data_IF_913060170017
#
_entry.id   IF_913060170017
#
_cell.length_a   1.000
_cell.length_b   1.000
_cell.length_c   1.000
_cell.angle_alpha   90.00
_cell.angle_beta   90.00
_cell.angle_gamma   90.00
#
_symmetry.space_group_name_H-M   'P 1'
#
loop_
_entity.id
_entity.type
_entity.pdbx_description
1 polymer ?
#
# COMPACT_ATOMS: atom_id res chain seq x y z
N UNK A 1 14.60 11.50 -20.00
CA UNK A 1 14.63 10.59 -18.44
C UNK A 1 14.43 11.89 -17.08
N UNK A 2 14.90 13.29 -16.80
CA UNK A 2 15.32 13.82 -16.27
C UNK A 2 13.53 14.81 -15.40
N UNK A 3 12.91 14.17 -16.10
CA UNK A 3 11.44 15.03 -15.21
C UNK A 3 10.73 14.30 -13.97
N UNK A 4 10.86 12.72 -14.41
CA UNK A 4 10.49 12.11 -13.12
C UNK A 4 11.28 11.91 -12.18
N UNK A 5 12.73 12.89 -11.86
CA UNK A 5 13.11 13.22 -10.46
C UNK A 5 13.00 14.37 -9.82
N UNK A 6 12.18 15.41 -10.86
CA UNK A 6 12.09 16.56 -10.52
C UNK A 6 11.12 16.61 -10.17
N UNK A 7 10.08 16.07 -10.02
CA UNK A 7 8.75 16.03 -10.16
C UNK A 7 8.50 15.00 -8.60
N UNK A 8 9.90 14.19 -8.39
CA UNK A 8 9.60 13.47 -6.90
C UNK A 8 10.19 14.08 -5.73
N UNK A 9 11.24 15.54 -5.78
CA UNK A 9 11.95 16.60 -5.55
C UNK A 9 10.87 17.38 -5.05
N UNK A 10 10.25 17.76 -5.68
CA UNK A 10 9.03 18.91 -5.64
C UNK A 10 7.91 17.71 -4.57
N UNK A 11 7.87 16.45 -4.88
CA UNK A 11 6.68 15.76 -3.90
C UNK A 11 6.97 15.88 -2.52
N UNK A 12 8.11 15.50 -2.49
CA UNK A 12 8.92 15.50 -0.99
C UNK A 12 8.92 16.68 -0.38
N UNK A 13 9.41 17.96 -1.33
CA UNK A 13 9.05 19.23 -0.08
C UNK A 13 7.66 19.62 0.15
N UNK A 14 6.81 19.34 -1.24
CA UNK A 14 4.94 19.17 -0.66
C UNK A 14 4.73 18.65 0.69
N UNK A 15 5.28 17.19 0.82
CA UNK A 15 5.02 16.39 1.63
C UNK A 15 5.69 17.04 3.06
N UNK A 16 6.54 17.61 3.33
CA UNK A 16 7.37 18.43 4.32
C UNK A 16 6.82 20.08 4.64
N UNK A 17 6.40 20.00 3.87
CA UNK A 17 5.16 21.30 3.92
C UNK A 17 3.84 21.30 4.39
N UNK A 18 3.53 19.75 4.22
CA UNK A 18 1.86 19.72 4.75
C UNK A 18 0.98 19.69 3.71
N UNK A 19 1.27 19.92 2.33
CA UNK A 19 0.54 19.92 1.24
C UNK A 19 0.50 18.05 0.85
N UNK A 20 -0.27 17.49 0.30
CA UNK A 20 -0.35 16.39 -0.27
C UNK A 20 -0.10 16.70 -1.78
N UNK A 21 -0.31 17.37 -2.34
CA UNK A 21 0.30 17.42 -3.98
C UNK A 21 -0.68 16.33 -4.47
N UNK A 22 0.31 15.98 -5.28
CA UNK A 22 0.15 14.67 -6.60
C UNK A 22 -0.51 13.33 -5.59
N UNK A 23 -0.39 13.20 -3.99
CA UNK A 23 -0.70 11.89 -3.09
C UNK A 23 -2.22 12.67 -3.50
N UNK A 24 -2.96 13.52 -2.92
CA UNK A 24 -4.19 13.13 -3.31
C UNK A 24 -5.17 12.75 -3.94
N UNK A 25 -5.18 12.04 -5.00
CA UNK A 25 -5.72 11.79 -5.92
C UNK A 25 -5.41 10.63 -6.84
N UNK A 26 -3.47 10.82 -6.94
CA UNK A 26 -2.73 9.94 -8.16
C UNK A 26 -2.51 8.68 -6.76
N UNK A 27 -2.31 7.46 -7.78
CA UNK A 27 -1.78 6.69 -6.31
C UNK A 27 -0.27 6.82 -7.00
N UNK A 28 0.49 6.65 -5.70
CA UNK A 28 2.01 6.17 -5.84
C UNK A 28 2.33 5.30 -6.82
N UNK A 29 4.03 5.17 -7.08
CA UNK A 29 4.27 3.65 -7.25
C UNK A 29 5.46 3.18 -6.30
N UNK A 30 5.86 1.89 -6.54
CA UNK A 30 6.44 1.15 -4.84
C UNK A 30 8.08 2.37 -5.19
N UNK A 31 8.22 2.45 -6.45
CA UNK A 31 9.60 3.35 -6.45
C UNK A 31 9.83 4.54 -5.62
N UNK A 32 8.48 5.52 -5.54
CA UNK A 32 7.97 6.55 -5.07
C UNK A 32 7.75 7.03 -3.58
N UNK A 33 7.31 5.65 -3.53
CA UNK A 33 7.27 5.28 -1.81
C UNK A 33 8.49 5.36 -1.08
N UNK A 34 9.25 4.16 -1.76
CA UNK A 34 10.88 4.06 -1.27
C UNK A 34 11.11 5.23 -0.88
N UNK A 35 11.88 5.71 -1.88
CA UNK A 35 12.37 7.42 -1.86
C UNK A 35 11.68 8.47 -1.39
N UNK A 36 10.19 8.29 -1.22
CA UNK A 36 9.68 9.56 -0.44
C UNK A 36 9.64 8.75 1.55
N UNK A 37 9.80 7.46 1.88
CA UNK A 37 9.86 6.85 3.19
C UNK A 37 11.50 6.73 3.60
N UNK A 38 12.66 7.18 2.31
CA UNK A 38 13.62 7.33 2.72
C UNK A 38 14.15 8.36 3.32
N UNK A 39 13.26 9.37 2.68
CA UNK A 39 13.81 11.34 2.74
C UNK A 39 13.30 12.30 3.20
N UNK A 40 12.31 11.61 3.30
CA UNK A 40 11.14 12.39 4.26
C UNK A 40 11.03 13.21 5.42
N UNK A 41 11.22 14.64 5.88
CA UNK A 41 11.78 14.80 7.43
C UNK A 41 10.74 13.86 7.96
N UNK A 42 11.03 14.61 9.57
CA UNK A 42 10.34 13.78 10.73
C UNK A 42 8.80 14.45 10.77
N UNK A 43 8.93 16.14 10.09
CA UNK A 43 7.32 16.51 9.89
C UNK A 43 6.74 15.89 8.89
N UNK A 44 7.47 15.83 7.75
CA UNK A 44 6.50 15.25 6.87
C UNK A 44 5.89 13.72 7.10
N UNK A 45 6.84 12.67 8.18
CA UNK A 45 6.48 11.76 8.89
C UNK A 45 5.06 11.82 9.22
N UNK A 46 5.21 13.14 10.21
CA UNK A 46 3.59 13.46 10.82
C UNK A 46 2.27 13.83 10.10
N UNK A 47 2.83 14.56 9.06
CA UNK A 47 1.60 14.57 8.08
C UNK A 47 1.68 13.27 7.23
N UNK A 48 2.10 12.39 6.60
CA UNK A 48 1.39 11.35 6.83
C UNK A 48 1.07 10.51 7.57
N UNK A 49 1.39 10.90 8.52
CA UNK A 49 0.41 9.96 9.94
C UNK A 49 -1.18 10.09 9.99
N UNK A 50 -0.82 11.25 10.00
CA UNK A 50 -2.48 12.05 9.93
C UNK A 50 -3.03 11.90 8.65
N UNK A 51 -2.42 11.97 7.66
CA UNK A 51 -3.33 11.63 5.80
C UNK A 51 -3.24 10.55 5.75
N UNK A 52 -3.31 9.16 6.46
CA UNK A 52 -3.04 7.65 6.55
C UNK A 52 -4.61 7.31 7.24
N UNK A 53 -4.96 8.49 8.45
CA UNK A 53 -5.55 8.30 9.40
C UNK A 53 -6.54 9.03 8.91
N UNK A 54 -6.78 10.32 8.75
CA UNK A 54 -8.02 11.33 8.20
C UNK A 54 -7.78 11.85 6.87
N UNK A 55 -6.66 11.66 5.97
CA UNK A 55 -6.72 12.05 4.48
C UNK A 55 -8.34 12.00 4.04
N UNK A 56 -8.22 13.07 3.47
CA UNK A 56 -9.80 13.64 2.59
C UNK A 56 -9.89 12.31 1.79
N UNK A 57 -9.57 11.64 1.02
CA UNK A 57 -9.61 10.92 -0.03
C UNK A 57 -8.68 9.85 0.32
N UNK A 58 -9.49 8.33 -0.28
CA UNK A 58 -8.96 7.13 0.14
C UNK A 58 -7.36 7.01 -0.67
N UNK A 59 -7.32 7.66 -1.76
CA UNK A 59 -6.32 7.65 -2.50
C UNK A 59 -5.14 7.94 -1.24
N UNK A 60 -5.38 9.38 -1.05
CA UNK A 60 -4.38 10.13 -0.21
C UNK A 60 -3.86 8.88 1.26
N UNK A 61 -5.15 8.08 1.49
CA UNK A 61 -4.74 7.65 2.85
C UNK A 61 -3.81 6.04 2.68
N UNK A 62 -4.14 5.40 1.47
CA UNK A 62 -2.89 4.55 0.99
C UNK A 62 -1.72 4.98 0.46
N UNK A 63 -1.43 5.87 0.53
CA UNK A 63 -0.36 6.23 -0.74
C UNK A 63 0.12 6.74 1.23
N UNK A 64 -0.40 7.39 1.77
CA UNK A 64 0.28 7.92 3.19
C UNK A 64 0.64 6.21 3.71
N UNK A 65 -0.24 5.54 3.84
CA UNK A 65 -0.17 4.37 4.59
C UNK A 65 1.15 3.43 3.57
N UNK A 66 1.75 3.37 2.19
CA UNK A 66 2.47 3.01 1.89
C UNK A 66 3.86 3.60 1.97
N UNK A 67 3.77 4.28 2.07
CA UNK A 67 5.40 4.96 2.20
C UNK A 67 5.70 5.10 3.86
N UNK A 68 4.43 5.01 4.82
CA UNK A 68 5.01 4.73 5.98
C UNK A 68 4.86 3.29 6.19
N UNK A 69 4.70 2.26 5.58
CA UNK A 69 4.62 0.69 5.95
C UNK A 69 6.30 0.59 5.57
N UNK A 70 7.00 1.33 4.24
CA UNK A 70 8.33 1.04 4.13
C UNK A 70 9.75 1.52 4.94
N UNK A 71 8.93 2.54 6.16
CA UNK A 71 10.09 3.00 7.36
C UNK A 71 10.62 1.89 8.07
N UNK A 72 9.79 0.66 8.45
CA UNK A 72 10.11 -0.29 9.01
C UNK A 72 9.81 0.21 10.63
N UNK A 73 9.36 1.55 11.13
CA UNK A 73 9.30 1.38 12.30
C UNK A 73 7.38 1.07 12.72
N UNK A 74 8.12 0.73 13.93
CA UNK A 74 7.23 -0.25 14.98
C UNK A 74 6.20 0.61 15.09
N UNK A 75 5.67 1.85 15.55
CA UNK A 75 4.37 2.16 15.99
C UNK A 75 4.17 2.77 15.20
N UNK A 76 4.33 2.67 13.28
CA UNK A 76 3.79 2.98 12.16
C UNK A 76 3.11 1.42 11.93
N UNK A 77 3.72 0.67 11.81
CA UNK A 77 3.39 -0.58 11.52
C UNK A 77 1.64 -1.27 12.24
N UNK A 78 2.06 -0.87 13.62
CA UNK A 78 0.37 -1.04 14.76
C UNK A 78 -0.85 -0.17 14.00
N UNK A 79 -0.21 0.90 13.46
CA UNK A 79 -1.38 2.35 13.37
C UNK A 79 -1.96 1.35 12.09
N UNK A 80 -0.81 1.04 11.05
CA UNK A 80 -1.31 0.69 9.46
C UNK A 80 -2.03 -0.78 9.88
N UNK A 81 -1.90 -1.63 10.35
CA UNK A 81 -2.99 -2.74 10.93
C UNK A 81 -4.06 -2.29 11.36
N UNK A 82 -4.08 -1.13 12.22
CA UNK A 82 -5.30 -0.91 12.88
C UNK A 82 -6.22 0.05 11.56
N UNK A 83 -5.96 0.73 10.89
CA UNK A 83 -5.96 1.53 9.43
C UNK A 83 -6.56 0.39 8.61
N UNK A 84 -5.81 -0.94 8.03
CA UNK A 84 -6.61 -1.71 7.48
C UNK A 84 -7.62 -2.58 7.71
N UNK A 85 -7.42 -2.14 8.91
CA UNK A 85 -9.08 -3.51 9.61
C UNK A 85 -10.12 -2.24 9.98
N UNK A 86 -9.93 -1.00 9.85
CA UNK A 86 -11.28 -0.08 10.26
C UNK A 86 -11.66 0.47 8.70
N UNK A 87 -10.62 1.31 7.98
CA UNK A 87 -11.28 1.42 6.40
C UNK A 87 -11.05 0.83 5.38
N UNK A 88 -12.49 -0.21 5.11
CA UNK A 88 -12.65 -1.46 4.12
C UNK A 88 -12.23 -0.12 3.27
N UNK A 89 -12.38 0.84 2.55
CA UNK A 89 -12.06 1.77 1.30
C UNK A 89 -10.47 1.45 1.32
N UNK A 90 -9.58 1.56 2.25
CA UNK A 90 -7.88 1.32 2.02
C UNK A 90 -7.66 0.22 2.13
N UNK A 91 -8.52 -0.64 2.91
CA UNK A 91 -8.15 -2.07 2.92
C UNK A 91 -8.49 -2.37 1.12
N UNK A 92 -9.41 -2.13 0.82
CA UNK A 92 -9.66 -2.87 -0.58
C UNK A 92 -8.53 -2.51 -1.54
N UNK A 93 -8.14 -0.99 -1.94
CA UNK A 93 -7.38 -0.49 -2.25
C UNK A 93 -5.69 -0.88 -1.68
N UNK A 94 -5.40 -1.27 -1.08
CA UNK A 94 -4.26 -2.12 -0.46
C UNK A 94 -3.86 -3.14 -1.15
N UNK A 95 -5.09 -4.05 -0.79
CA UNK A 95 -5.26 -5.69 -1.71
C UNK A 95 -5.00 -5.36 -3.08
N UNK A 96 -5.85 -4.88 -3.47
CA UNK A 96 -5.98 -4.74 -4.87
C UNK A 96 -4.56 -4.32 -5.94
N UNK A 97 -4.25 -3.51 -5.04
CA UNK A 97 -2.40 -2.62 -5.56
C UNK A 97 -1.65 -4.16 -5.10
N UNK A 98 -1.47 -4.90 -4.19
CA UNK A 98 -1.02 -5.98 -3.74
C UNK A 98 -1.05 -7.47 -4.70
N UNK A 99 -2.05 -7.15 -4.95
CA UNK A 99 -2.26 -8.20 -6.61
C UNK A 99 -2.08 -7.52 -7.75
N UNK A 100 -1.93 -6.35 -7.96
CA UNK A 100 -1.97 -5.77 -9.64
C UNK A 100 0.06 -6.15 -9.14
N UNK A 101 0.48 -5.32 -8.33
CA UNK A 101 2.29 -5.55 -8.10
C UNK A 101 2.71 -7.41 -7.79
N UNK A 102 2.37 -8.15 -7.77
CA UNK A 102 2.16 -9.54 -7.31
C UNK A 102 1.95 -10.14 -8.91
N UNK A 103 0.98 -10.07 -9.38
CA UNK A 103 0.21 -10.68 -10.34
C UNK A 103 0.60 -9.80 -12.26
N UNK A 104 0.49 -8.80 -12.06
CA UNK A 104 0.75 -7.89 -13.39
C UNK A 104 -0.68 -8.35 -14.35
N UNK A 105 -2.11 -8.16 -13.08
CA UNK A 105 -3.32 -8.45 -13.87
C UNK A 105 -3.95 -6.45 -14.24
N UNK A 106 -4.85 -6.79 -14.78
CA UNK A 106 -5.23 -4.90 -15.01
C UNK A 106 -6.24 -4.90 -13.85
N UNK A 107 -5.81 -3.89 -13.87
CA UNK A 107 -6.70 -2.94 -12.78
C UNK A 107 -8.49 -3.30 -12.19
N UNK A 108 -8.98 -4.03 -12.92
CA UNK A 108 -10.81 -3.93 -12.81
C UNK A 108 -10.28 -5.42 -12.34
N UNK A 109 -9.41 -6.78 -12.82
CA UNK A 109 -9.37 -8.15 -12.32
C UNK A 109 -9.18 -7.66 -10.60
N UNK A 110 -7.49 -6.79 -10.38
CA UNK A 110 -7.14 -6.96 -9.02
C UNK A 110 -8.18 -6.33 -8.14
N UNK A 111 -9.19 -5.20 -8.62
CA UNK A 111 -10.08 -4.67 -7.56
C UNK A 111 -11.19 -5.97 -7.49
N UNK A 112 -11.34 -6.82 -8.29
CA UNK A 112 -12.36 -8.52 -8.29
C UNK A 112 -11.70 -9.13 -7.32
N UNK A 113 -10.30 -9.23 -7.49
CA UNK A 113 -9.92 -10.18 -6.26
C UNK A 113 -9.90 -9.91 -5.36
N UNK A 114 -9.47 -8.25 -4.60
CA UNK A 114 -9.60 -7.63 -3.67
C UNK A 114 -10.45 -7.46 -2.62
N UNK A 115 -11.97 -8.37 -3.93
CA UNK A 115 -13.15 -8.50 -3.22
C UNK A 115 -13.61 -9.43 -3.14
N UNK A 116 -13.38 -10.49 -3.70
CA UNK A 116 -13.81 -12.08 -3.56
C UNK A 116 -12.10 -12.70 -4.03
N UNK A 117 -11.27 -12.95 -3.05
CA UNK A 117 -10.31 -13.61 -3.38
C UNK A 117 -10.14 -14.72 -4.20
N UNK A 118 -11.05 -15.61 -3.95
CA UNK A 118 -11.23 -17.29 -4.36
C UNK A 118 -11.16 -16.79 -6.20
N UNK A 119 -11.84 -16.03 -6.71
CA UNK A 119 -12.21 -15.26 -8.02
C UNK A 119 -10.52 -15.32 -8.96
N UNK A 120 -9.56 -15.65 -7.95
CA UNK A 120 -7.89 -15.15 -8.41
C UNK A 120 -7.89 -16.40 -9.97
N UNK A 121 -7.51 -15.88 -10.99
CA UNK A 121 -7.32 -16.39 -12.16
C UNK A 121 -6.25 -17.83 -12.16
N UNK A 122 -5.34 -17.67 -11.28
CA UNK A 122 -4.30 -18.38 -10.81
C UNK A 122 -3.89 -18.64 -9.03
N UNK A 123 -4.81 -18.91 -8.42
CA UNK A 123 -5.07 -18.89 -7.18
C UNK A 123 -3.63 -19.35 -6.32
N UNK A 124 -2.91 -20.27 -6.93
CA UNK A 124 -1.85 -20.97 -5.99
C UNK A 124 -0.82 -20.49 -6.92
N UNK A 125 -0.44 -19.44 -7.71
CA UNK A 125 0.52 -18.98 -8.08
C UNK A 125 0.19 -17.98 -7.04
N UNK A 126 -0.39 -17.07 -7.19
CA UNK A 126 -0.81 -15.73 -5.56
C UNK A 126 -0.55 -15.81 -4.77
N UNK A 127 -1.03 -17.03 -4.39
CA UNK A 127 -0.86 -17.80 -2.82
C UNK A 127 0.79 -17.99 -2.50
N UNK A 128 1.79 -18.53 -3.96
CA UNK A 128 3.24 -18.05 -3.65
C UNK A 128 3.72 -17.29 -3.39
N UNK A 129 3.29 -16.20 -4.45
CA UNK A 129 3.53 -14.80 -4.30
C UNK A 129 3.55 -14.38 -2.96
N UNK A 130 2.35 -14.39 -2.15
CA UNK A 130 1.91 -13.64 -1.24
C UNK A 130 2.50 -14.16 0.42
N UNK A 131 2.70 -15.65 0.27
CA UNK A 131 3.55 -16.33 1.09
C UNK A 131 4.68 -15.46 1.15
N UNK A 132 5.33 -14.70 0.36
CA UNK A 132 6.92 -13.82 0.53
C UNK A 132 6.46 -12.70 1.27
N UNK A 133 5.11 -12.24 0.57
CA UNK A 133 4.74 -10.81 1.44
C UNK A 133 4.41 -10.97 2.94
N UNK A 134 4.18 -12.11 3.20
CA UNK A 134 3.44 -12.25 4.53
C UNK A 134 4.79 -12.25 5.95
N UNK A 135 5.73 -12.47 5.03
CA UNK A 135 7.03 -12.59 5.84
C UNK A 135 8.05 -11.81 6.05
N UNK A 136 7.76 -10.67 4.90
CA UNK A 136 8.10 -9.39 4.64
C UNK A 136 8.52 -8.41 6.23
N UNK A 137 9.90 -8.87 6.68
CA UNK A 137 9.70 -7.73 7.58
C UNK A 137 9.40 -6.34 7.60
N UNK A 138 10.13 -5.87 6.60
CA UNK A 138 10.31 -4.15 5.74
C UNK A 138 9.26 -3.44 5.47
N UNK A 139 8.05 -4.51 5.70
CA UNK A 139 6.61 -4.05 5.26
C UNK A 139 5.15 -4.44 5.74
N UNK A 140 5.26 -3.27 6.62
CA UNK A 140 3.99 -3.87 7.31
C UNK A 140 2.44 -3.91 6.25
N UNK A 141 2.19 -3.31 5.29
CA UNK A 141 1.13 -3.33 4.42
C UNK A 141 1.31 -4.41 3.92
N UNK A 142 2.46 -5.31 3.16
CA UNK A 142 2.56 -6.12 2.41
C UNK A 142 2.13 -7.73 3.52
N UNK A 143 3.07 -7.46 4.42
CA UNK A 143 2.69 -8.66 5.35
C UNK A 143 1.27 -8.25 5.62
N UNK A 144 0.19 -8.03 6.34
CA UNK A 144 -1.20 -7.58 6.29
C UNK A 144 -1.57 -8.23 5.14
N UNK A 145 -1.64 -7.39 4.28
CA UNK A 145 -2.31 -7.76 3.00
C UNK A 145 -1.51 -9.35 2.59
N UNK A 146 -0.95 -9.59 2.51
CA UNK A 146 -0.44 -11.05 2.29
C UNK A 146 -1.11 -11.95 2.97
N UNK A 147 -0.85 -11.88 4.35
CA UNK A 147 -1.75 -12.88 5.47
C UNK A 147 -3.37 -12.66 5.34
N UNK A 148 -3.90 -11.38 5.19
CA UNK A 148 -5.43 -11.20 4.92
C UNK A 148 -5.49 -12.04 3.26
N UNK A 149 -5.01 -12.07 2.36
CA UNK A 149 -5.14 -13.04 1.22
C UNK A 149 -5.31 -14.20 1.01
N UNK A 150 -3.88 -14.48 1.78
CA UNK A 150 -3.79 -16.51 1.94
C UNK A 150 -5.01 -16.75 2.63
N UNK A 151 -5.26 -16.10 3.49
CA UNK A 151 -6.66 -16.59 4.83
C UNK A 151 -7.52 -16.37 3.39
N UNK A 152 -8.13 -16.08 2.84
CA UNK A 152 -9.09 -16.00 2.19
C UNK A 152 -9.03 -16.84 0.75
N UNK A 153 -8.09 -17.13 0.44
CA UNK A 153 -7.31 -17.96 -0.41
C UNK A 153 -7.58 -19.92 0.14
N UNK A 154 -7.80 -19.78 0.78
CA UNK A 154 -8.16 -21.06 1.95
C UNK A 154 -8.46 -22.40 1.18
N UNK A 155 -10.00 -21.87 0.89
CA UNK A 155 -11.37 -22.51 0.43
C UNK A 155 -11.15 -22.96 -1.45
N UNK A 156 -10.49 -22.10 -1.88
CA UNK A 156 -9.76 -22.90 -3.53
C UNK A 156 -8.71 -23.26 -3.35
N UNK A 157 -7.59 -23.15 -2.63
CA UNK A 157 -6.51 -23.95 -2.36
C UNK A 157 -6.47 -25.29 -1.85
N UNK A 158 -7.36 -25.87 -1.20
CA UNK A 158 -7.69 -27.05 -0.69
C UNK A 158 -8.39 -28.19 -1.39
N UNK A 159 -8.68 -27.37 -2.81
CA UNK A 159 -9.11 -28.26 -3.90
C UNK A 159 -8.30 -28.79 -4.68
#
# INVERSE_FOLDING_TARGET
MQTKRAGLAELLHSVDQGHPGSLLDTPTSLAADELLAAQVSPKGVEHLRNWMSEGKTATLRVNSLSILARRSDRGDALKIIEVLESDERVRMLSLASTVSRLMQYDWKTCRSIAREPGSAPDPVRLAKRLAKDAVDVKDAEARWCGAYLLRELVPVLAR
#
